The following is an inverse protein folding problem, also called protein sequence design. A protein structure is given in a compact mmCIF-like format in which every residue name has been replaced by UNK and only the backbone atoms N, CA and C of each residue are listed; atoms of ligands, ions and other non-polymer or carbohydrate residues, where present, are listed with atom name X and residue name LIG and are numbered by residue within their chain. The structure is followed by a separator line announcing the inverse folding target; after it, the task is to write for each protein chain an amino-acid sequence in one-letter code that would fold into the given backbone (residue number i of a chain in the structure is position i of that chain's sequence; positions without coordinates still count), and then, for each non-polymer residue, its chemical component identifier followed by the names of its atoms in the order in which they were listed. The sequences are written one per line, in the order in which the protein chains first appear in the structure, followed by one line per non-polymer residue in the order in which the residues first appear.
data_IF_935612494924
#
_entry.id   IF_935612494924
#
_cell.length_a   1.000
_cell.length_b   1.000
_cell.length_c   1.000
_cell.angle_alpha   90.00
_cell.angle_beta   90.00
_cell.angle_gamma   90.00
#
_symmetry.space_group_name_H-M   'P 1'
#
loop_
_entity.id
_entity.type
_entity.pdbx_description
1 polymer ?
#
# COMPACT_ATOMS: atom_id res chain seq x y z
N UNK A 1 5.01 12.87 1.09
CA UNK A 1 6.25 12.05 1.65
C UNK A 1 6.82 11.77 -0.13
N UNK A 2 7.88 11.73 -0.89
CA UNK A 2 8.21 11.26 -1.73
C UNK A 2 8.65 9.79 -2.05
N UNK A 3 8.38 9.51 -2.72
CA UNK A 3 8.01 7.83 -2.84
C UNK A 3 9.45 7.45 -3.89
N UNK A 4 10.33 6.74 -3.99
CA UNK A 4 10.95 6.89 -5.07
C UNK A 4 11.83 5.03 -5.06
N UNK A 5 10.91 4.53 -3.97
CA UNK A 5 11.14 2.65 -4.51
C UNK A 5 9.94 1.73 -3.61
N UNK A 6 9.77 0.77 -3.51
CA UNK A 6 9.11 -0.44 -3.24
C UNK A 6 8.79 -0.10 -1.68
N UNK A 7 10.38 -0.18 -1.09
CA UNK A 7 10.30 -0.45 0.77
C UNK A 7 9.52 1.38 1.21
N UNK A 8 10.04 2.39 0.40
CA UNK A 8 9.19 3.34 1.12
C UNK A 8 7.48 3.42 0.84
N UNK A 9 7.23 3.22 -0.70
CA UNK A 9 5.29 3.03 -0.93
C UNK A 9 4.87 2.01 -0.05
N UNK A 10 6.02 1.22 0.41
CA UNK A 10 5.23 -0.22 1.52
C UNK A 10 4.88 0.21 2.49
N UNK A 11 5.87 1.47 3.37
CA UNK A 11 5.64 1.86 4.46
C UNK A 11 4.65 3.11 4.33
N UNK A 12 4.67 3.99 3.48
CA UNK A 12 3.56 4.83 2.93
C UNK A 12 2.51 4.08 3.56
N UNK A 13 2.11 2.96 2.93
CA UNK A 13 0.96 2.41 3.51
C UNK A 13 0.39 1.63 4.32
N UNK A 14 1.64 1.27 5.13
CA UNK A 14 1.58 0.45 6.28
C UNK A 14 1.20 1.62 7.71
N UNK A 15 2.02 2.89 7.15
CA UNK A 15 1.95 3.80 8.43
C UNK A 15 0.01 4.30 8.04
N UNK A 16 -0.22 4.79 6.77
CA UNK A 16 -1.40 4.98 6.90
C UNK A 16 -2.55 4.03 7.42
N UNK A 17 -2.66 2.31 7.47
CA UNK A 17 -3.46 1.70 7.52
C UNK A 17 -3.25 1.67 9.18
N UNK A 18 -2.41 1.76 9.98
CA UNK A 18 -2.07 1.77 11.24
C UNK A 18 -2.72 3.27 11.90
N UNK A 19 -2.30 4.02 10.88
CA UNK A 19 -3.20 5.63 11.52
C UNK A 19 -4.80 5.03 11.56
N UNK A 20 -5.26 4.17 10.93
CA UNK A 20 -6.60 4.23 10.31
C UNK A 20 -6.94 2.97 11.66
N UNK A 21 -6.11 2.71 12.25
CA UNK A 21 -6.79 1.53 13.51
C UNK A 21 -6.67 -0.18 12.32
N UNK A 22 -6.49 -0.06 11.38
CA UNK A 22 -6.57 -1.30 10.70
C UNK A 22 -5.56 -2.47 10.91
N UNK A 23 -6.51 -3.54 10.89
CA UNK A 23 -5.32 -4.81 10.79
C UNK A 23 -5.27 -5.18 9.45
N UNK A 24 -4.20 -5.89 8.79
CA UNK A 24 -4.02 -6.48 7.44
C UNK A 24 -5.16 -7.44 7.33
N UNK A 25 -5.91 -8.22 8.16
CA UNK A 25 -7.06 -9.18 8.30
C UNK A 25 -8.22 -8.61 7.88
N UNK A 26 -8.70 -7.11 8.45
CA UNK A 26 -9.59 -6.34 8.19
C UNK A 26 -9.42 -6.35 6.91
N UNK A 27 -8.19 -5.75 6.32
CA UNK A 27 -8.36 -5.07 4.72
C UNK A 27 -8.06 -6.66 3.64
N UNK A 28 -8.05 -7.51 4.43
CA UNK A 28 -7.84 -8.97 3.51
C UNK A 28 -9.40 -8.88 3.16
N UNK A 29 -10.23 -9.13 4.39
CA UNK A 29 -11.63 -9.42 4.69
C UNK A 29 -12.75 -8.41 3.58
N UNK A 30 -12.35 -7.04 3.64
CA UNK A 30 -13.17 -6.39 2.58
C UNK A 30 -12.94 -6.24 1.33
N UNK A 31 -11.61 -6.70 1.07
CA UNK A 31 -11.12 -6.30 -0.67
C UNK A 31 -11.02 -7.51 -1.21
N UNK A 32 -10.82 -9.03 -0.51
CA UNK A 32 -10.63 -9.91 -0.97
C UNK A 32 -9.14 -10.41 -1.63
N UNK A 33 -8.23 -9.27 -0.81
CA UNK A 33 -6.85 -9.37 -1.30
C UNK A 33 -6.66 -10.39 -0.10
N UNK A 34 -5.17 -10.76 -0.08
CA UNK A 34 -4.36 -11.88 1.06
C UNK A 34 -3.63 -11.28 1.67
N UNK A 35 -3.91 -11.54 3.37
CA UNK A 35 -2.93 -10.81 4.28
C UNK A 35 -1.22 -11.15 3.97
N UNK A 36 -1.01 -12.14 2.95
CA UNK A 36 0.18 -12.33 2.65
C UNK A 36 0.50 -11.39 1.68
N UNK A 37 -0.56 -11.09 1.00
CA UNK A 37 -0.45 -9.76 -0.29
C UNK A 37 -0.03 -8.37 0.39
N UNK A 38 -0.66 -8.23 1.28
CA UNK A 38 -0.33 -6.65 2.26
C UNK A 38 0.54 -7.17 3.12
N UNK A 39 0.98 -8.28 3.69
CA UNK A 39 2.17 -7.88 4.38
C UNK A 39 3.39 -7.76 2.91
N UNK A 40 3.17 -8.29 2.29
CA UNK A 40 4.53 -8.36 0.91
C UNK A 40 4.66 -7.17 0.91
N UNK A 41 3.78 -6.13 0.29
CA UNK A 41 3.46 -4.99 -0.26
C UNK A 41 3.78 -3.64 0.83
N UNK A 42 3.01 -3.90 2.34
CA UNK A 42 3.95 -3.27 3.39
C UNK A 42 5.35 -3.14 3.75
N UNK A 43 6.01 -4.73 3.73
CA UNK A 43 7.18 -4.96 3.43
C UNK A 43 8.35 -4.49 2.02
N UNK A 44 7.50 -3.92 1.11
CA UNK A 44 8.47 -3.35 0.04
C UNK A 44 8.26 -4.33 -1.16
N UNK A 45 7.95 -5.75 -1.06
CA UNK A 45 8.15 -6.86 -1.62
C UNK A 45 8.32 -5.96 -3.46
N UNK A 46 9.20 -6.11 -3.99
CA UNK A 46 9.70 -5.32 -5.91
C UNK A 46 9.09 -6.25 -6.51
N UNK A 47 8.21 -7.46 -6.27
CA UNK A 47 7.81 -7.96 -7.62
C UNK A 47 6.14 -7.94 -6.92
N UNK A 48 5.53 -7.15 -6.14
CA UNK A 48 4.24 -6.43 -6.04
C UNK A 48 3.39 -6.11 -7.27
N UNK A 49 2.28 -6.60 -7.67
CA UNK A 49 1.39 -6.41 -8.75
C UNK A 49 0.68 -5.17 -8.18
N UNK A 50 1.20 -4.18 -9.59
CA UNK A 50 0.53 -2.71 -9.44
C UNK A 50 -0.52 -2.30 -8.95
N UNK A 51 -1.39 -2.97 -9.81
CA UNK A 51 -2.93 -2.34 -9.81
C UNK A 51 -3.14 -2.79 -8.33
N UNK A 52 -3.20 -4.18 -7.54
CA UNK A 52 -3.90 -4.03 -6.49
C UNK A 52 -2.92 -3.12 -5.26
N UNK A 53 -1.65 -3.02 -5.35
CA UNK A 53 -1.29 -1.88 -4.71
C UNK A 53 -2.19 -0.33 -4.57
N UNK A 54 -2.20 -0.20 -6.01
CA UNK A 54 -2.91 1.18 -5.78
C UNK A 54 -3.90 0.90 -5.91
N UNK A 55 -4.65 -0.41 -6.10
CA UNK A 55 -6.32 -0.01 -4.90
C UNK A 55 -6.10 -0.37 -3.16
N UNK A 56 -5.20 -0.50 -2.90
CA UNK A 56 -5.30 -0.66 -1.58
C UNK A 56 -4.45 0.85 -0.96
N UNK A 57 -3.61 1.40 -2.26
CA UNK A 57 -3.39 3.08 -1.68
C UNK A 57 -4.97 3.99 -1.10
N UNK A 58 -5.49 3.39 -2.98
CA UNK A 58 -7.07 4.30 -2.49
C UNK A 58 -7.86 4.29 -1.70
N UNK A 59 -7.95 2.57 -1.18
CA UNK A 59 -8.94 2.38 -0.26
C UNK A 59 -8.48 3.25 0.83
N UNK A 60 -7.20 3.02 1.58
CA UNK A 60 -6.76 3.55 2.69
C UNK A 60 -6.69 5.70 2.54
N UNK A 61 -7.54 5.81 1.30
CA UNK A 61 -7.80 7.12 1.38
C UNK A 61 -6.23 8.36 0.99
N UNK A 62 -5.34 7.28 -0.08
CA UNK A 62 -3.89 8.13 -0.38
C UNK A 62 -4.18 7.88 -1.61
N UNK A 63 -3.74 9.42 -2.36
CA UNK A 63 -3.88 9.62 -4.09
C UNK A 63 -2.67 9.24 -4.12
N UNK A 64 -1.94 8.53 -5.48
CA UNK A 64 -0.97 8.18 -6.15
C UNK A 64 -0.78 9.12 -7.46
N UNK A 65 -0.18 10.21 -7.47
CA UNK A 65 0.24 11.08 -8.40
C UNK A 65 1.12 11.26 -9.28
N UNK A 66 1.48 11.56 -10.58
CA UNK A 66 2.72 11.78 -11.11
C UNK A 66 2.89 12.91 -11.32
N UNK A 67 4.17 13.03 -11.29
CA UNK A 67 4.70 14.30 -11.10
C UNK A 67 6.00 14.54 -12.04
N UNK A 68 6.35 15.05 -13.07
CA UNK A 68 7.48 15.67 -13.87
C UNK A 68 8.64 16.11 -12.70
N UNK A 69 10.29 15.13 -13.03
CA UNK A 69 11.41 15.31 -12.73
C UNK A 69 11.76 16.74 -12.66
N UNK A 70 11.07 17.70 -12.33
CA UNK A 70 12.17 19.23 -11.60
C UNK A 70 13.19 19.13 -10.33
#
# INVERSE_FOLDING_TARGET
MKVTDSSSFGTAIKNKRKKLGYTQKYISEFTGISVSFLSDLENGKKTIELDKALKIANLLGLDVEMNERG
#
